data_IF_214839865461
#
_entry.id   IF_214839865461
#
_cell.length_a   1.000
_cell.length_b   1.000
_cell.length_c   1.000
_cell.angle_alpha   90.00
_cell.angle_beta   90.00
_cell.angle_gamma   90.00
#
_symmetry.space_group_name_H-M   'P 1'
#
loop_
_entity.id
_entity.type
_entity.pdbx_description
1 polymer ?
#
# COMPACT_ATOMS: atom_id res chain seq x y z
N UNK A 1 15.18 -22.94 16.34
CA UNK A 1 14.49 -21.83 16.29
C UNK A 1 15.63 -20.98 15.21
N UNK A 2 16.62 -21.21 15.67
CA UNK A 2 17.98 -20.39 14.46
C UNK A 2 17.56 -20.64 12.75
N UNK A 3 17.02 -21.61 12.69
CA UNK A 3 16.43 -21.73 10.90
C UNK A 3 15.82 -20.23 10.94
N UNK A 4 14.43 -20.80 11.66
CA UNK A 4 13.40 -19.53 11.65
C UNK A 4 13.68 -18.31 11.24
N UNK A 5 15.08 -17.89 11.65
CA UNK A 5 15.26 -16.37 12.03
C UNK A 5 16.24 -16.30 11.08
N UNK A 6 16.62 -16.76 10.46
CA UNK A 6 17.66 -16.85 8.87
C UNK A 6 16.88 -16.89 7.53
N UNK A 7 16.07 -17.88 8.16
CA UNK A 7 14.66 -17.81 6.41
C UNK A 7 14.38 -16.62 6.72
N UNK A 8 13.52 -15.69 7.50
CA UNK A 8 12.74 -14.71 7.98
C UNK A 8 13.85 -13.56 7.20
N UNK A 9 14.84 -13.50 7.53
CA UNK A 9 16.24 -12.95 7.35
C UNK A 9 16.24 -12.48 5.45
N UNK A 10 16.68 -13.94 5.47
CA UNK A 10 16.36 -14.10 3.48
C UNK A 10 15.03 -13.40 3.01
N UNK A 11 13.97 -14.32 3.71
CA UNK A 11 12.86 -13.85 2.66
C UNK A 11 12.76 -11.85 2.66
N UNK A 12 12.79 -11.38 4.02
CA UNK A 12 12.73 -9.97 3.90
C UNK A 12 13.77 -8.90 2.73
N UNK A 13 14.93 -9.82 2.66
CA UNK A 13 16.46 -9.76 1.93
C UNK A 13 15.51 -9.93 0.46
N UNK A 14 14.42 -10.18 0.24
CA UNK A 14 14.20 -10.59 -1.18
C UNK A 14 12.62 -9.64 -1.34
N UNK A 15 11.96 -9.34 -0.37
CA UNK A 15 10.74 -8.72 -0.17
C UNK A 15 11.76 -7.46 -0.62
N UNK A 16 12.49 -6.48 0.13
CA UNK A 16 13.41 -5.25 -0.56
C UNK A 16 14.01 -5.17 -1.59
N UNK A 17 14.53 -6.57 -2.40
CA UNK A 17 14.50 -6.03 -3.80
C UNK A 17 13.45 -5.85 -4.62
N UNK A 18 12.42 -6.21 -4.43
CA UNK A 18 10.73 -5.55 -5.43
C UNK A 18 10.91 -3.83 -5.53
N UNK A 19 10.66 -3.50 -6.45
CA UNK A 19 10.27 -2.49 -6.60
C UNK A 19 9.02 -2.09 -7.66
N UNK A 20 8.11 -3.13 -7.80
CA UNK A 20 6.88 -3.34 -8.82
C UNK A 20 5.56 -3.84 -8.03
N UNK A 21 4.60 -3.43 -8.33
CA UNK A 21 3.70 -4.45 -7.35
C UNK A 21 3.44 -5.92 -8.12
N UNK A 22 3.67 -6.02 -9.76
CA UNK A 22 3.64 -7.17 -10.40
C UNK A 22 4.97 -8.09 -10.23
N UNK A 23 5.72 -7.93 -9.22
CA UNK A 23 6.89 -8.51 -8.90
C UNK A 23 6.40 -8.90 -7.68
N UNK A 24 5.69 -8.70 -6.55
CA UNK A 24 5.04 -9.22 -5.76
C UNK A 24 4.60 -10.52 -5.37
N UNK A 25 5.07 -11.55 -4.79
CA UNK A 25 4.47 -13.18 -4.67
C UNK A 25 3.02 -12.79 -4.03
N UNK A 26 2.57 -13.92 -5.34
CA UNK A 26 1.07 -14.11 -4.66
C UNK A 26 0.74 -14.24 -3.14
N UNK A 27 1.58 -15.21 -2.72
CA UNK A 27 1.24 -15.62 -1.21
C UNK A 27 1.80 -14.26 -0.07
N UNK A 28 2.37 -13.40 -0.74
CA UNK A 28 2.25 -12.03 -0.16
C UNK A 28 1.27 -10.43 -0.33
N UNK A 29 0.74 -10.70 -1.71
CA UNK A 29 -0.31 -9.72 -1.96
C UNK A 29 -1.20 -9.33 -0.78
N UNK A 30 -1.75 -10.58 0.18
CA UNK A 30 -3.14 -10.15 0.84
C UNK A 30 -2.38 -10.31 2.41
N UNK A 31 -0.71 -9.90 2.44
CA UNK A 31 -0.59 -9.86 3.98
C UNK A 31 0.45 -8.48 4.35
N UNK A 32 -0.04 -7.24 3.66
CA UNK A 32 0.33 -6.06 3.68
C UNK A 32 -0.74 -5.51 5.43
N UNK A 33 0.05 -4.82 6.35
CA UNK A 33 -0.31 -4.31 6.96
C UNK A 33 -0.14 -2.93 6.95
N UNK A 34 -0.97 -1.50 7.35
CA UNK A 34 -0.55 -0.49 7.63
C UNK A 34 0.25 -0.20 8.42
N UNK A 35 1.86 0.46 8.41
CA UNK A 35 2.86 0.79 9.61
C UNK A 35 2.11 2.34 9.78
N UNK A 36 1.52 2.43 10.87
CA UNK A 36 0.93 3.97 11.19
C UNK A 36 2.58 5.13 11.93
N UNK A 37 3.19 4.47 12.24
CA UNK A 37 4.68 5.18 12.69
C UNK A 37 5.14 5.91 11.61
N UNK A 38 5.05 5.63 10.22
CA UNK A 38 5.61 6.00 9.20
C UNK A 38 4.41 7.31 8.02
N UNK A 39 3.21 7.13 8.82
CA UNK A 39 1.81 7.93 8.10
C UNK A 39 3.23 9.29 8.19
N UNK A 40 2.53 10.12 6.66
CA UNK A 40 2.33 11.30 6.75
C UNK A 40 1.15 12.26 6.27
N UNK A 41 0.73 13.00 7.02
CA UNK A 41 -0.75 14.04 6.28
C UNK A 41 -0.79 14.70 7.05
N UNK A 42 -1.64 15.68 7.39
CA UNK A 42 -2.33 16.84 7.92
C UNK A 42 -3.55 16.27 8.69
N UNK A 43 -3.64 17.14 10.31
CA UNK A 43 -4.35 16.37 11.41
C UNK A 43 -5.69 16.78 10.94
N UNK A 44 -6.18 17.78 10.48
CA UNK A 44 -7.62 17.52 9.67
C UNK A 44 -8.26 16.37 8.95
N UNK A 45 -7.67 15.95 7.95
CA UNK A 45 -8.15 14.49 7.62
C UNK A 45 -7.85 13.53 8.20
N UNK A 46 -7.40 13.46 9.46
CA UNK A 46 -7.41 12.71 10.86
C UNK A 46 -8.57 11.59 10.88
N UNK A 47 -9.79 12.49 11.13
CA UNK A 47 -11.08 12.27 11.59
C UNK A 47 -11.98 11.20 10.30
N UNK A 48 -11.59 11.68 9.32
CA UNK A 48 -12.66 11.09 8.23
C UNK A 48 -11.32 10.09 7.71
N UNK A 49 -10.23 9.99 7.61
CA UNK A 49 -8.86 9.17 7.40
C UNK A 49 -8.79 7.95 8.22
N UNK A 50 -9.29 7.91 9.75
CA UNK A 50 -9.34 6.84 10.46
C UNK A 50 -9.95 5.02 10.08
N UNK A 51 -10.59 5.24 9.01
CA UNK A 51 -10.72 4.40 8.75
C UNK A 51 -9.39 3.81 7.51
N UNK A 52 -9.13 4.73 6.94
CA UNK A 52 -7.93 4.20 5.38
C UNK A 52 -6.62 3.44 6.52
N UNK A 53 -6.64 4.10 7.68
CA UNK A 53 -5.01 4.11 8.43
C UNK A 53 -5.24 2.40 8.85
N UNK A 54 -6.64 1.89 8.79
CA UNK A 54 -6.47 0.64 9.14
C UNK A 54 -6.89 -0.52 7.98
N UNK A 55 -6.88 0.39 6.59
CA UNK A 55 -7.39 -0.28 5.65
C UNK A 55 -6.35 -1.40 5.67
N UNK A 56 -6.62 -2.60 4.93
CA UNK A 56 -5.07 -3.35 4.22
C UNK A 56 -6.02 -3.49 2.46
N UNK A 57 -4.67 -2.81 1.70
CA UNK A 57 -4.71 -2.74 0.57
C UNK A 57 -5.28 -4.14 -0.09
N UNK A 58 -5.60 -4.30 -1.49
CA UNK A 58 -5.99 -5.76 -1.85
C UNK A 58 -5.72 -5.25 -3.85
N UNK A 59 -5.23 -5.99 -4.16
CA UNK A 59 -4.48 -5.94 -5.82
C UNK A 59 -5.69 -6.82 -6.28
N UNK A 60 -6.10 -6.59 -7.57
CA UNK A 60 -6.79 -7.63 -8.14
C UNK A 60 -6.11 -7.18 -9.89
N UNK A 61 -5.29 -8.00 -10.73
CA UNK A 61 -5.30 -7.61 -12.19
C UNK A 61 -6.57 -7.65 -13.13
N UNK A 62 -6.99 -7.07 -13.70
CA UNK A 62 -7.75 -6.35 -14.71
C UNK A 62 -7.90 -6.64 -15.71
N UNK A 63 -6.47 -6.49 -16.34
CA UNK A 63 -6.32 -6.63 -17.79
C UNK A 63 -4.58 -6.61 -17.77
N UNK A 64 -3.53 -6.65 -18.91
CA UNK A 64 -2.49 -6.79 -19.08
C UNK A 64 -1.88 -5.39 -18.24
N UNK A 65 -2.52 -4.17 -18.53
CA UNK A 65 -2.22 -2.81 -17.95
C UNK A 65 -2.55 -2.05 -17.20
N UNK A 66 -3.57 -3.17 -15.78
CA UNK A 66 -4.88 -2.22 -15.19
C UNK A 66 -4.73 -3.48 -13.88
N UNK A 67 -4.57 -2.86 -12.77
CA UNK A 67 -4.69 -3.28 -11.38
C UNK A 67 -5.39 -2.28 -10.72
N UNK A 68 -6.86 -3.85 -10.03
CA UNK A 68 -7.40 -2.95 -9.54
C UNK A 68 -7.25 -2.88 -7.94
N UNK A 69 -7.36 -1.92 -7.63
CA UNK A 69 -7.11 -1.50 -5.86
C UNK A 69 -7.85 -0.85 -5.56
N UNK A 70 -8.11 -2.08 -4.10
CA UNK A 70 -9.48 -1.66 -3.29
C UNK A 70 -8.60 -1.49 -1.61
N UNK A 71 -9.19 -1.11 -0.79
CA UNK A 71 -9.09 -0.74 0.63
C UNK A 71 -10.30 -1.42 1.35
N UNK A 72 -9.58 -2.27 2.47
CA UNK A 72 -10.73 -2.66 3.35
C UNK A 72 -10.18 -2.71 4.68
N UNK A 73 -11.74 -2.11 5.57
CA UNK A 73 -11.35 -1.95 7.17
C UNK A 73 -12.82 -2.53 7.66
N UNK A 74 -12.09 -3.44 8.26
CA UNK A 74 -13.04 -4.69 8.88
C UNK A 74 -14.16 -4.95 7.81
N UNK A 75 -15.18 -4.88 8.11
CA UNK A 75 -16.22 -4.99 6.79
C UNK A 75 -17.10 -3.87 5.93
N UNK A 76 -16.04 -3.14 6.06
CA UNK A 76 -16.22 -1.64 4.88
C UNK A 76 -15.30 -2.01 3.56
N UNK A 77 -15.41 -1.81 2.54
CA UNK A 77 -14.32 -2.04 1.58
C UNK A 77 -14.67 -0.36 1.04
N UNK A 78 -13.84 0.06 0.66
CA UNK A 78 -13.30 1.27 -0.56
C UNK A 78 -14.07 1.49 -1.71
N UNK A 79 -14.32 2.48 -2.56
CA UNK A 79 -14.59 2.28 -3.97
C UNK A 79 -13.53 1.76 -4.27
N UNK A 80 -13.60 1.09 -5.45
CA UNK A 80 -12.21 0.45 -6.39
C UNK A 80 -11.49 1.69 -7.05
N UNK A 81 -10.65 1.34 -7.46
CA UNK A 81 -9.17 2.37 -8.00
C UNK A 81 -8.73 1.35 -8.58
N UNK A 82 -9.31 1.82 -10.16
CA UNK A 82 -8.25 1.20 -11.20
C UNK A 82 -6.60 2.25 -11.68
N UNK A 83 -6.15 1.11 -11.69
CA UNK A 83 -5.03 2.07 -11.36
C UNK A 83 -4.02 1.43 -13.06
N UNK A 84 -3.42 1.94 -13.87
CA UNK A 84 -2.89 2.16 -14.58
C UNK A 84 -0.98 1.57 -14.61
N UNK A 85 -0.63 1.00 -15.45
CA UNK A 85 0.69 0.22 -15.39
C UNK A 85 1.82 0.96 -15.13
N UNK A 86 2.98 0.30 -14.61
CA UNK A 86 4.22 0.81 -14.46
C UNK A 86 4.56 0.05 -13.32
N UNK A 87 5.64 0.48 -12.64
CA UNK A 87 6.02 0.41 -10.88
C UNK A 87 5.85 1.14 -10.55
N UNK A 88 5.02 2.40 -11.46
CA UNK A 88 4.58 3.56 -10.32
C UNK A 88 2.98 3.30 -10.78
N UNK A 89 2.02 3.19 -10.31
CA UNK A 89 0.90 3.02 -10.86
C UNK A 89 0.00 4.52 -10.40
N UNK A 90 -0.89 4.76 -11.23
CA UNK A 90 -1.42 5.72 -10.53
C UNK A 90 -3.06 5.67 -11.13
N UNK A 91 -3.91 7.14 -9.80
CA UNK A 91 -5.32 6.24 -10.91
C UNK A 91 -5.73 7.31 -11.83
N UNK A 92 -6.91 7.40 -12.53
CA UNK A 92 -7.17 8.12 -13.93
C UNK A 92 -7.16 9.23 -13.73
N UNK A 93 -7.82 10.00 -12.44
CA UNK A 93 -7.37 11.28 -12.17
C UNK A 93 -6.30 12.15 -11.51
N UNK A 94 -5.17 11.17 -11.87
CA UNK A 94 -3.40 11.33 -11.16
C UNK A 94 -3.96 11.73 -9.65
N UNK A 95 -4.73 11.62 -8.39
CA UNK A 95 -4.32 12.40 -7.14
C UNK A 95 -3.81 10.86 -6.48
N UNK A 96 -4.32 9.45 -6.64
CA UNK A 96 -3.82 8.91 -6.18
C UNK A 96 -2.17 7.97 -6.97
N UNK A 97 -1.47 8.11 -6.21
CA UNK A 97 0.35 7.07 -6.61
C UNK A 97 0.21 5.99 -5.99
N UNK A 98 0.55 4.68 -6.63
CA UNK A 98 0.71 3.48 -5.66
C UNK A 98 2.17 2.85 -6.00
N UNK A 99 2.97 2.52 -5.37
CA UNK A 99 4.37 1.70 -5.74
C UNK A 99 4.56 1.02 -4.81
N UNK A 100 5.57 0.28 -4.59
CA UNK A 100 6.64 -0.77 -3.94
C UNK A 100 7.99 -0.05 -4.12
N UNK A 101 8.58 0.30 -2.96
CA UNK A 101 10.07 0.44 -2.46
C UNK A 101 10.53 0.12 -1.29
N UNK A 102 11.46 -0.70 -1.78
CA UNK A 102 12.26 -1.41 -0.34
C UNK A 102 11.44 -2.47 -0.32
N UNK A 103 10.19 -3.20 -0.94
CA UNK A 103 9.59 -3.69 -0.28
C UNK A 103 8.36 -3.47 0.39
N UNK A 104 8.26 -2.20 0.91
CA UNK A 104 7.14 -1.46 0.95
C UNK A 104 6.52 -0.80 0.66
N UNK A 105 4.99 -1.26 0.71
CA UNK A 105 3.84 -0.33 -0.41
C UNK A 105 3.35 1.07 0.34
N UNK A 106 3.56 1.69 -0.91
CA UNK A 106 3.07 3.16 -0.40
C UNK A 106 1.91 3.25 -1.51
N UNK A 107 0.59 4.20 -0.68
CA UNK A 107 -0.10 4.55 -1.23
C UNK A 107 -0.41 6.51 -1.31
N UNK A 108 0.02 7.06 -1.80
CA UNK A 108 0.07 8.41 -1.77
C UNK A 108 -1.33 8.75 -2.56
N UNK A 109 -1.85 10.04 -1.87
CA UNK A 109 -3.48 10.40 -2.26
C UNK A 109 -3.05 12.47 -2.17
N UNK A 110 -3.38 12.59 -2.94
CA UNK A 110 -3.45 14.54 -3.46
C UNK A 110 -4.60 14.89 -3.02
N UNK A 111 -5.02 15.74 -1.82
CA UNK A 111 -6.14 16.61 -1.23
C UNK A 111 -5.83 18.02 -1.28
N UNK A 112 -7.08 18.32 -1.45
CA UNK A 112 -7.10 20.32 -0.72
C UNK A 112 -7.43 19.98 1.08
N UNK A 113 -6.49 21.09 1.80
CA UNK A 113 -6.89 21.17 3.10
C UNK A 113 -8.16 22.20 2.78
N UNK A 114 -8.43 22.16 4.16
CA UNK A 114 -10.13 23.20 4.52
C UNK A 114 -9.40 24.58 4.46
N UNK A 115 -8.15 25.13 4.57
CA UNK A 115 -7.99 26.48 4.01
C UNK A 115 -7.33 26.50 2.58
N UNK A 116 -7.65 25.55 1.42
CA UNK A 116 -7.52 25.11 -0.17
C UNK A 116 -6.06 25.27 -0.51
N UNK A 117 -5.28 24.70 -0.24
CA UNK A 117 -4.32 24.05 -0.15
C UNK A 117 -3.98 23.01 -0.65
N UNK A 118 -3.02 22.82 -1.45
CA UNK A 118 -2.62 21.19 -1.55
C UNK A 118 -2.17 21.12 -0.83
N UNK A 119 -2.17 19.10 -0.41
CA UNK A 119 -1.59 18.77 0.57
C UNK A 119 -1.64 17.47 0.20
N UNK A 120 -1.00 16.60 0.85
CA UNK A 120 -0.57 14.86 0.26
C UNK A 120 -0.58 14.17 1.42
N UNK A 121 -1.34 13.12 1.60
CA UNK A 121 -1.39 11.57 2.28
C UNK A 121 -0.23 10.66 2.01
N UNK A 122 0.18 10.23 2.75
CA UNK A 122 1.03 9.02 2.43
C UNK A 122 1.08 8.05 3.57
N UNK A 123 0.29 7.10 2.46
CA UNK A 123 -0.03 5.71 3.88
C UNK A 123 0.89 4.70 3.77
N UNK A 124 1.87 4.07 4.28
CA UNK A 124 2.98 3.26 4.18
C UNK A 124 2.45 1.52 4.80
N UNK A 125 2.66 0.40 3.76
CA UNK A 125 2.32 -0.61 4.48
C UNK A 125 3.07 -1.59 4.36
N UNK A 126 3.26 -2.57 4.88
CA UNK A 126 4.60 -3.46 5.68
C UNK A 126 4.32 -5.16 5.57
N UNK A 127 4.97 -6.06 4.85
CA UNK A 127 4.45 -7.10 5.96
C UNK A 127 5.33 -7.76 6.91
N UNK A 128 4.42 -7.99 7.90
CA UNK A 128 5.09 -8.77 9.14
C UNK A 128 6.29 -9.22 8.53
N UNK A 129 7.02 -9.63 9.54
CA UNK A 129 8.29 -10.65 9.49
C UNK A 129 7.85 -12.18 9.86
N UNK A 130 6.21 -12.50 10.17
CA UNK A 130 6.01 -13.81 10.63
C UNK A 130 4.81 -14.19 9.40
N UNK A 131 4.66 -13.60 8.23
CA UNK A 131 4.14 -13.91 7.14
C UNK A 131 4.80 -13.99 6.05
N UNK A 132 5.94 -13.42 6.26
CA UNK A 132 7.13 -13.62 4.85
C UNK A 132 7.62 -15.43 4.59
N UNK A 133 7.17 -15.85 5.28
CA UNK A 133 7.52 -17.61 5.14
C UNK A 133 6.29 -18.96 5.54
#
# INVERSE_FOLDING_TARGET
>A
MLHRVERIKQAKRELDKINCLDEIPKHLMSKWIPDKSRFKGEAEYFEESILIYNAKPHFQKVSEFQTELKLTVGNRETERVILDEGCVYLSGDQLMKVYVENGDLFINEEYLTADGKEAMLQLVYVIPAADLI
#
